data_IF_722765980018
#
_entry.id   IF_722765980018
#
_cell.length_a   1.000
_cell.length_b   1.000
_cell.length_c   1.000
_cell.angle_alpha   90.00
_cell.angle_beta   90.00
_cell.angle_gamma   90.00
#
_symmetry.space_group_name_H-M   'P 1'
#
loop_
_entity.id
_entity.type
_entity.pdbx_description
1 polymer ?
#
# COMPACT_ATOMS: atom_id res chain seq x y z
N UNK A 1 13.82 -5.49 29.94
CA UNK A 1 13.52 -5.94 29.11
C UNK A 1 13.97 -4.39 27.97
N UNK A 2 14.39 -5.00 26.92
CA UNK A 2 15.16 -4.15 25.99
C UNK A 2 13.97 -2.95 25.61
N UNK A 3 14.03 -1.47 25.57
CA UNK A 3 13.12 -0.37 25.23
C UNK A 3 12.67 -0.61 24.08
N UNK A 4 10.89 -1.03 23.53
CA UNK A 4 10.57 -1.69 22.42
C UNK A 4 10.44 -0.43 21.71
N UNK A 5 10.90 0.37 20.18
CA UNK A 5 11.08 1.27 19.46
C UNK A 5 10.73 0.83 18.27
N UNK A 6 10.03 0.83 17.33
CA UNK A 6 10.01 1.20 15.67
C UNK A 6 9.25 1.75 14.90
N UNK A 7 9.04 2.06 14.02
CA UNK A 7 8.76 2.89 13.28
C UNK A 7 8.14 3.03 11.71
N UNK A 8 6.95 3.96 11.56
CA UNK A 8 7.47 3.91 9.99
C UNK A 8 8.04 4.87 9.10
N UNK A 9 8.45 3.95 7.93
CA UNK A 9 9.59 5.39 7.72
C UNK A 9 8.97 5.34 5.97
N UNK A 10 8.01 6.14 5.62
CA UNK A 10 7.84 6.51 4.17
C UNK A 10 8.59 7.74 3.44
N UNK A 11 8.44 7.31 2.05
CA UNK A 11 9.02 8.28 1.47
C UNK A 11 7.91 9.04 1.19
N UNK A 12 8.38 10.26 0.92
CA UNK A 12 7.16 11.64 0.31
C UNK A 12 7.14 11.41 -1.07
N UNK A 13 6.65 10.22 -2.02
CA UNK A 13 7.51 10.34 -2.81
C UNK A 13 5.62 10.15 -3.96
N UNK A 14 4.42 9.93 -3.22
CA UNK A 14 3.62 9.74 -3.45
C UNK A 14 2.43 9.94 -2.61
N UNK A 15 0.92 9.62 -2.49
CA UNK A 15 -0.05 9.63 -1.09
C UNK A 15 0.42 8.92 -0.40
N UNK A 16 -0.27 8.52 0.98
CA UNK A 16 -0.44 7.62 1.88
C UNK A 16 -1.21 6.79 0.78
N UNK A 17 -0.38 5.08 0.62
CA UNK A 17 -1.03 3.93 0.00
C UNK A 17 -1.36 3.15 0.89
N UNK A 18 -2.47 2.25 0.85
CA UNK A 18 -3.15 1.32 2.31
C UNK A 18 -2.29 0.59 2.83
N UNK A 19 -1.18 -0.20 2.02
CA UNK A 19 -0.06 -0.72 1.91
C UNK A 19 0.99 -0.19 3.13
N UNK A 20 1.10 1.19 3.28
CA UNK A 20 1.95 2.03 4.06
C UNK A 20 0.85 2.00 5.05
N UNK A 21 0.06 2.59 4.95
CA UNK A 21 -1.09 2.96 6.33
C UNK A 21 -0.99 1.22 6.87
N UNK A 22 -1.26 0.51 6.63
CA UNK A 22 -1.24 -1.20 7.21
C UNK A 22 0.14 -1.58 8.24
N UNK A 23 1.04 -0.71 7.10
CA UNK A 23 2.41 -0.91 8.09
C UNK A 23 2.52 -0.56 8.95
N UNK A 24 1.93 0.78 9.05
CA UNK A 24 2.18 2.13 10.48
C UNK A 24 0.92 1.61 11.27
N UNK A 25 0.08 1.20 10.77
CA UNK A 25 -1.14 0.51 11.75
C UNK A 25 -0.17 -0.82 12.73
N UNK A 26 0.12 -1.51 12.26
CA UNK A 26 1.05 -2.73 12.59
C UNK A 26 2.28 -2.47 13.66
N UNK A 27 3.10 -1.65 13.26
CA UNK A 27 4.27 -1.20 13.91
C UNK A 27 3.12 -0.02 15.41
N UNK A 28 2.25 0.76 14.98
CA UNK A 28 1.36 1.60 15.88
C UNK A 28 0.73 0.32 16.98
N UNK A 29 0.36 -0.88 16.59
CA UNK A 29 -0.35 -1.73 17.41
C UNK A 29 1.03 -2.32 18.37
N UNK A 30 1.91 -2.82 17.75
CA UNK A 30 2.96 -3.57 18.51
C UNK A 30 3.53 -2.58 19.40
N UNK A 31 3.91 -1.40 19.02
CA UNK A 31 4.14 -0.64 19.99
C UNK A 31 3.41 -0.16 21.03
N UNK A 32 2.10 0.04 21.16
CA UNK A 32 1.01 0.24 21.99
C UNK A 32 0.96 -1.09 22.82
N UNK A 33 1.12 -2.11 22.25
CA UNK A 33 0.63 -3.62 22.99
C UNK A 33 1.86 -3.71 23.92
N UNK A 34 2.90 -3.16 23.83
CA UNK A 34 3.98 -3.47 24.36
C UNK A 34 4.82 -2.64 24.98
N UNK A 35 4.45 -1.11 25.32
CA UNK A 35 4.28 -0.09 25.94
C UNK A 35 5.74 0.65 25.37
N UNK A 36 5.91 0.67 24.18
CA UNK A 36 6.88 0.94 23.43
C UNK A 36 6.51 2.41 22.56
N UNK A 37 7.65 2.56 21.54
CA UNK A 37 8.02 3.75 21.17
C UNK A 37 7.43 3.68 19.53
N UNK A 38 6.35 4.31 18.75
CA UNK A 38 6.15 4.26 17.75
C UNK A 38 6.78 5.96 17.37
N UNK A 39 7.82 5.70 16.29
CA UNK A 39 8.28 6.59 15.38
C UNK A 39 7.62 7.28 13.80
N UNK A 40 7.79 8.15 13.83
CA UNK A 40 7.72 8.48 12.29
C UNK A 40 8.92 9.12 11.31
N UNK A 41 9.27 8.97 10.47
CA UNK A 41 10.63 8.89 9.99
C UNK A 41 10.38 9.17 8.29
N UNK A 42 10.82 10.08 8.29
CA UNK A 42 10.63 10.08 6.17
C UNK A 42 11.93 9.74 5.76
N UNK A 43 11.43 9.28 4.32
CA UNK A 43 13.04 8.62 3.81
C UNK A 43 12.83 9.71 2.82
N UNK A 44 13.19 11.35 2.29
CA UNK A 44 13.15 11.86 1.31
C UNK A 44 14.31 11.92 0.69
N UNK A 45 14.99 11.59 0.76
CA UNK A 45 16.37 10.53 0.08
C UNK A 45 16.32 10.80 -1.94
N UNK A 46 14.85 10.73 -2.26
CA UNK A 46 14.40 11.03 -3.54
C UNK A 46 14.48 12.15 -3.77
N UNK A 47 14.57 13.53 -3.76
CA UNK A 47 14.84 15.03 -4.07
C UNK A 47 13.91 15.28 -5.21
N UNK A 48 13.87 14.37 -6.27
CA UNK A 48 13.46 15.09 -7.38
C UNK A 48 11.70 14.63 -7.44
N UNK A 49 11.66 12.99 -6.60
CA UNK A 49 10.18 12.54 -6.57
C UNK A 49 9.68 12.98 -5.32
N UNK A 50 10.03 13.59 -3.98
CA UNK A 50 9.66 14.06 -3.16
C UNK A 50 8.81 15.26 -2.69
N UNK A 51 8.33 15.53 -2.19
CA UNK A 51 7.13 16.97 -1.98
C UNK A 51 6.53 17.27 -0.50
N UNK A 52 6.42 18.63 -0.14
CA UNK A 52 5.37 18.46 0.83
C UNK A 52 4.49 18.32 0.74
N UNK A 53 3.70 18.74 -0.43
CA UNK A 53 2.57 17.78 -0.95
C UNK A 53 2.22 16.60 -0.17
N UNK A 54 3.08 15.74 -0.93
CA UNK A 54 3.11 13.90 -0.38
C UNK A 54 3.39 13.73 0.85
N UNK A 55 4.20 14.67 1.48
CA UNK A 55 4.39 14.74 3.38
C UNK A 55 3.25 14.84 3.95
N UNK A 56 2.73 15.80 3.47
CA UNK A 56 1.38 16.63 4.11
C UNK A 56 0.15 15.24 3.84
N UNK A 57 0.07 14.94 2.55
CA UNK A 57 -0.93 13.61 2.84
C UNK A 57 -0.65 12.69 3.66
N UNK A 58 0.25 12.14 3.33
CA UNK A 58 1.00 10.63 4.68
C UNK A 58 1.12 11.22 5.77
N UNK A 59 1.17 12.36 6.67
CA UNK A 59 1.08 12.71 7.88
C UNK A 59 -0.72 12.85 8.45
N UNK A 60 -1.47 13.38 7.37
CA UNK A 60 -2.64 13.97 7.06
C UNK A 60 -3.81 12.40 7.35
N UNK A 61 -2.90 11.22 6.75
CA UNK A 61 -3.75 9.91 6.44
C UNK A 61 -3.20 9.44 7.62
N UNK A 62 -2.28 9.17 8.41
CA UNK A 62 -1.97 9.06 9.41
C UNK A 62 -2.81 9.41 10.79
N UNK A 63 -2.81 10.50 10.94
CA UNK A 63 -3.74 11.23 11.94
C UNK A 63 -5.24 10.67 11.82
N UNK A 64 -5.71 10.99 10.37
CA UNK A 64 -7.21 10.55 10.04
C UNK A 64 -7.19 9.23 10.52
N UNK A 65 -6.10 8.54 10.30
CA UNK A 65 -6.13 7.06 11.22
C UNK A 65 -6.18 6.67 12.54
N UNK A 66 -6.02 7.74 13.22
CA UNK A 66 -6.02 7.75 14.77
C UNK A 66 -4.40 6.97 15.03
N UNK A 67 -3.47 7.16 14.87
CA UNK A 67 -2.16 6.86 14.35
C UNK A 67 -1.26 7.86 14.84
N UNK A 68 -1.28 8.21 16.59
CA UNK A 68 -0.42 9.21 16.87
C UNK A 68 1.03 8.60 17.20
N UNK A 69 1.91 9.29 17.21
CA UNK A 69 3.33 9.03 17.24
C UNK A 69 3.83 9.94 18.63
N UNK A 70 5.06 8.86 19.04
CA UNK A 70 5.60 9.65 20.33
C UNK A 70 7.30 10.22 19.86
N UNK A 71 7.54 10.46 18.28
CA UNK A 71 8.37 11.18 18.15
C UNK A 71 8.68 11.02 16.16
N UNK A 72 8.58 12.47 15.44
CA UNK A 72 8.49 12.58 14.52
C UNK A 72 8.29 13.95 13.65
N UNK A 73 7.72 14.31 12.81
CA UNK A 73 7.33 15.32 12.27
C UNK A 73 5.33 15.31 12.64
N UNK A 74 5.25 16.63 13.56
CA UNK A 74 3.89 16.13 13.26
C UNK A 74 2.74 16.52 12.32
N UNK A 75 3.32 18.06 11.87
CA UNK A 75 3.02 18.68 10.67
C UNK A 75 3.97 18.54 9.75
N UNK A 76 3.53 18.47 8.34
CA UNK A 76 4.06 18.91 7.13
C UNK A 76 5.26 20.01 7.00
N UNK A 77 6.55 20.10 6.81
CA UNK A 77 7.11 21.22 7.48
C UNK A 77 7.68 21.66 8.15
N UNK A 78 6.74 21.56 9.52
CA UNK A 78 6.98 21.79 10.52
C UNK A 78 7.96 21.02 11.59
N UNK A 79 8.37 22.08 12.76
CA UNK A 79 9.37 21.35 13.83
C UNK A 79 9.23 20.08 13.88
N UNK A 80 9.82 19.28 14.66
CA UNK A 80 9.95 17.64 14.60
C UNK A 80 10.05 17.56 16.02
N UNK A 81 9.41 16.56 16.64
CA UNK A 81 8.94 16.10 18.09
C UNK A 81 9.99 15.28 18.36
N UNK A 82 10.45 14.85 20.22
CA UNK A 82 11.26 13.57 20.24
C UNK A 82 12.80 13.77 20.15
N UNK A 83 13.49 12.76 20.87
CA UNK A 83 15.16 12.58 21.40
C UNK A 83 15.70 12.86 20.10
N UNK A 84 15.71 12.15 18.77
CA UNK A 84 16.58 11.50 17.76
C UNK A 84 16.31 12.32 16.59
N UNK A 85 15.76 13.38 16.87
CA UNK A 85 15.91 14.23 15.33
C UNK A 85 16.95 14.92 14.93
N UNK A 86 17.09 15.48 13.56
CA UNK A 86 15.81 15.27 12.91
C UNK A 86 15.34 14.23 12.31
N UNK A 87 13.76 14.09 11.56
CA UNK A 87 13.42 12.75 11.33
C UNK A 87 13.07 12.76 10.06
N UNK A 88 13.46 13.90 8.94
CA UNK A 88 13.24 14.07 7.69
C UNK A 88 14.83 13.57 7.38
N UNK A 89 15.70 12.61 5.97
CA UNK A 89 16.44 11.87 6.13
C UNK A 89 17.67 13.08 5.17
N UNK A 90 16.63 13.86 4.31
CA UNK A 90 17.77 15.05 4.06
C UNK A 90 18.60 15.96 4.81
N UNK A 91 17.92 16.22 6.17
CA UNK A 91 18.51 17.09 7.27
C UNK A 91 19.38 16.43 8.22
N UNK A 92 19.69 15.16 7.85
CA UNK A 92 20.67 14.16 8.50
C UNK A 92 21.83 13.77 7.70
N UNK A 93 22.04 14.42 6.79
CA UNK A 93 23.61 14.62 6.10
C UNK A 93 24.99 14.22 6.89
N UNK A 94 25.08 15.35 7.74
CA UNK A 94 26.07 15.09 8.43
C UNK A 94 26.61 13.48 9.24
N UNK A 95 25.90 13.37 9.63
CA UNK A 95 25.64 11.35 10.25
C UNK A 95 25.67 10.42 8.97
N UNK A 96 25.22 10.54 7.71
CA UNK A 96 25.74 9.73 7.25
C UNK A 96 27.49 10.27 6.36
N UNK A 97 27.51 11.19 5.86
CA UNK A 97 29.04 11.62 5.64
C UNK A 97 29.70 11.01 7.03
N UNK A 98 29.73 10.74 8.38
CA UNK A 98 30.66 10.07 8.88
C UNK A 98 30.52 8.96 9.11
N UNK A 99 29.80 8.41 9.20
CA UNK A 99 29.32 6.74 8.71
C UNK A 99 30.14 6.11 7.53
N UNK A 100 30.23 6.53 6.45
CA UNK A 100 30.68 6.66 4.96
C UNK A 100 32.47 6.77 5.49
N UNK A 101 32.93 7.84 6.05
CA UNK A 101 34.41 7.88 6.14
C UNK A 101 34.71 6.97 7.01
N UNK A 102 34.09 6.46 8.19
CA UNK A 102 34.45 5.09 8.61
C UNK A 102 34.02 3.89 7.81
N UNK A 103 33.43 3.75 7.14
CA UNK A 103 33.42 2.60 6.30
C UNK A 103 34.55 2.59 5.34
N UNK A 104 34.97 4.10 4.80
CA UNK A 104 35.70 4.02 3.75
C UNK A 104 37.52 3.79 4.12
N UNK A 105 37.34 4.23 5.70
CA UNK A 105 38.87 4.17 6.32
C UNK A 105 38.78 2.31 6.68
N UNK A 106 37.75 1.52 6.93
CA UNK A 106 37.94 0.11 7.27
C UNK A 106 38.08 -0.81 6.00
N UNK A 107 38.53 -0.06 4.44
CA UNK A 107 38.41 -0.99 3.68
C UNK A 107 36.66 -1.24 3.41
N UNK A 108 35.95 -1.35 4.23
CA UNK A 108 34.71 -1.86 4.05
C UNK A 108 33.54 -1.19 3.18
N UNK A 109 34.31 0.20 2.40
CA UNK A 109 33.83 0.55 1.17
C UNK A 109 34.78 1.11 0.47
N UNK A 110 34.47 1.45 -0.92
CA UNK A 110 35.76 2.08 -1.82
C UNK A 110 35.00 2.96 -3.11
N UNK A 111 35.39 4.17 -3.16
CA UNK A 111 35.32 4.86 -4.60
C UNK A 111 35.25 3.86 -5.84
N UNK A 112 34.32 4.24 -6.79
CA UNK A 112 33.50 3.71 -7.97
C UNK A 112 33.63 4.77 -8.89
N UNK A 113 34.45 4.29 -10.08
CA UNK A 113 34.46 5.41 -11.39
C UNK A 113 33.88 5.30 -12.78
N UNK A 114 33.08 3.99 -12.30
CA UNK A 114 32.33 3.62 -13.16
C UNK A 114 31.63 4.13 -13.67
N UNK A 115 31.26 4.87 -15.03
CA UNK A 115 29.81 5.16 -15.95
C UNK A 115 28.77 4.66 -15.82
N UNK A 116 27.59 5.14 -16.17
CA UNK A 116 26.08 4.52 -16.61
C UNK A 116 26.44 3.78 -17.59
N UNK A 117 27.14 4.19 -18.72
CA UNK A 117 27.60 2.86 -20.31
C UNK A 117 28.17 2.11 -19.35
N UNK A 118 29.28 2.43 -18.94
CA UNK A 118 30.31 1.04 -17.89
C UNK A 118 29.52 0.24 -17.71
N UNK A 119 28.39 0.15 -16.68
CA UNK A 119 27.64 -0.57 -15.89
C UNK A 119 26.26 -1.05 -16.98
N UNK A 120 26.08 -0.89 -17.68
CA UNK A 120 25.02 -0.60 -18.83
C UNK A 120 25.91 -2.25 -19.59
N UNK A 121 26.90 -1.45 -20.13
CA UNK A 121 28.26 -2.55 -20.65
C UNK A 121 28.55 -4.14 -19.94
N UNK A 122 28.34 -4.52 -18.48
CA UNK A 122 28.51 -5.12 -17.63
C UNK A 122 27.11 -5.82 -17.74
N UNK A 123 26.06 -4.81 -17.91
CA UNK A 123 24.87 -5.59 -17.69
C UNK A 123 24.62 -6.75 -19.08
N UNK A 124 24.77 -5.82 -20.18
CA UNK A 124 24.75 -6.51 -21.16
C UNK A 124 25.19 -7.70 -21.40
N UNK A 125 26.44 -8.42 -20.83
CA UNK A 125 27.53 -8.78 -21.26
C UNK A 125 26.84 -10.20 -20.59
N UNK A 126 26.40 -9.89 -19.39
CA UNK A 126 26.20 -10.98 -18.68
C UNK A 126 24.92 -11.29 -18.70
N UNK A 127 23.67 -10.46 -19.15
CA UNK A 127 22.10 -10.95 -20.09
C UNK A 127 22.82 -11.62 -20.90
N UNK A 128 23.73 -11.75 -21.81
CA UNK A 128 23.97 -12.57 -23.09
C UNK A 128 24.76 -13.82 -22.55
N UNK A 129 24.94 -13.86 -21.26
CA UNK A 129 25.64 -14.76 -20.80
C UNK A 129 25.08 -15.56 -19.64
N UNK A 130 23.77 -15.19 -19.94
CA UNK A 130 22.30 -15.89 -18.97
C UNK A 130 22.47 -15.79 -17.88
N UNK A 131 23.92 -14.90 -17.12
CA UNK A 131 23.89 -14.51 -15.66
C UNK A 131 23.30 -13.48 -14.98
N UNK A 132 22.80 -13.58 -13.76
CA UNK A 132 22.27 -12.80 -13.00
C UNK A 132 22.87 -11.40 -12.86
N UNK A 133 21.98 -10.30 -13.13
CA UNK A 133 23.12 -8.93 -12.86
C UNK A 133 23.64 -9.03 -11.23
N UNK A 134 25.05 -8.44 -11.66
CA UNK A 134 25.69 -8.38 -10.79
C UNK A 134 26.68 -7.51 -11.15
N UNK A 135 27.00 -6.18 -10.18
CA UNK A 135 28.57 -5.36 -10.30
C UNK A 135 29.98 -6.36 -10.10
N UNK A 136 30.52 -6.29 -11.11
CA UNK A 136 31.43 -6.45 -11.57
C UNK A 136 32.80 -6.77 -10.28
N UNK A 137 32.64 -5.73 -9.19
CA UNK A 137 33.87 -5.25 -8.35
C UNK A 137 35.50 -4.75 -9.12
N UNK A 138 34.62 -4.21 -10.25
CA UNK A 138 36.13 -3.47 -11.27
C UNK A 138 36.96 -2.28 -10.20
N UNK A 139 36.22 -1.46 -9.73
CA UNK A 139 37.07 -0.77 -8.97
C UNK A 139 37.15 -1.12 -7.58
N UNK A 140 36.66 -2.44 -7.24
CA UNK A 140 37.50 -2.47 -6.10
C UNK A 140 38.50 -3.01 -5.39
N UNK A 141 39.56 -3.07 -6.54
CA UNK A 141 40.61 -2.76 -6.16
C UNK A 141 41.95 -1.82 -7.31
N UNK A 142 41.07 -1.18 -7.20
CA UNK A 142 41.79 0.75 -8.07
C UNK A 142 43.29 0.83 -7.34
N UNK A 143 44.26 0.73 -7.69
CA UNK A 143 45.55 1.29 -6.83
C UNK A 143 45.18 2.93 -7.18
N UNK A 144 46.06 3.54 -5.79
CA UNK A 144 45.61 5.06 -5.85
C UNK A 144 46.04 5.61 -7.25
N UNK A 145 47.22 5.27 -7.89
CA UNK A 145 47.16 5.98 -9.21
C UNK A 145 46.43 5.56 -10.26
N UNK A 146 45.38 4.45 -10.46
CA UNK A 146 44.57 4.99 -11.18
C UNK A 146 43.02 5.08 -10.73
N UNK A 147 43.16 5.83 -9.41
CA UNK A 147 41.92 6.13 -8.92
C UNK A 147 42.50 7.66 -9.25
N UNK A 148 43.69 8.12 -9.09
CA UNK A 148 44.26 9.07 -9.58
C UNK A 148 43.58 9.93 -11.02
N UNK A 149 43.86 8.57 -11.79
CA UNK A 149 43.66 9.04 -13.00
C UNK A 149 42.44 9.61 -13.21
N UNK A 150 41.46 8.71 -12.65
CA UNK A 150 40.23 8.69 -13.34
C UNK A 150 39.83 9.77 -12.56
N UNK A 151 40.30 10.77 -11.28
CA UNK A 151 39.93 12.23 -10.77
C UNK A 151 40.51 13.05 -12.23
N UNK A 152 41.82 12.82 -12.56
CA UNK A 152 41.93 13.71 -13.65
C UNK A 152 41.38 13.72 -14.63
N UNK A 153 40.61 13.06 -15.24
CA UNK A 153 39.67 12.83 -15.99
C UNK A 153 38.85 13.78 -15.87
N UNK A 154 38.35 14.58 -14.77
CA UNK A 154 37.40 14.88 -13.90
C UNK A 154 35.96 13.94 -13.41
N UNK A 155 35.99 12.73 -13.37
CA UNK A 155 35.50 11.64 -13.15
C UNK A 155 35.25 12.01 -11.32
N UNK A 156 33.94 11.75 -11.10
CA UNK A 156 33.45 12.16 -9.45
C UNK A 156 32.86 10.41 -9.12
N UNK A 157 33.79 10.09 -7.92
CA UNK A 157 33.70 8.63 -7.56
C UNK A 157 32.41 8.39 -6.83
N UNK A 158 31.44 7.44 -7.59
CA UNK A 158 30.09 6.98 -6.28
C UNK A 158 31.03 6.10 -4.98
N UNK A 159 30.47 6.08 -4.11
CA UNK A 159 30.97 5.27 -3.27
C UNK A 159 29.91 3.84 -2.90
N UNK A 160 30.73 2.42 -3.30
CA UNK A 160 29.93 1.24 -2.49
C UNK A 160 30.73 0.34 -1.49
N UNK A 161 29.61 -0.29 -0.68
CA UNK A 161 29.79 -0.68 0.06
C UNK A 161 30.73 -2.34 -0.21
N UNK A 162 31.63 -3.09 0.15
CA UNK A 162 32.08 -3.82 0.08
C UNK A 162 31.12 -5.23 0.52
N UNK A 163 31.07 -5.72 -0.04
CA UNK A 163 29.36 -7.15 0.09
C UNK A 163 30.94 -8.28 0.63
N UNK A 164 30.51 -8.69 1.72
CA UNK A 164 31.73 -9.96 1.66
C UNK A 164 31.07 -11.62 1.27
N UNK A 165 31.93 -12.93 0.86
CA UNK A 165 31.31 -13.80 0.76
C UNK A 165 30.68 -14.24 1.76
N UNK A 166 29.49 -15.04 1.72
CA UNK A 166 29.44 -15.82 2.80
C UNK A 166 27.61 -16.28 2.82
N UNK A 167 27.24 -16.72 3.77
CA UNK A 167 25.45 -16.77 4.18
C UNK A 167 24.97 -15.22 5.19
N UNK A 168 23.77 -15.05 4.94
CA UNK A 168 23.18 -14.03 6.05
C UNK A 168 22.38 -14.75 6.42
N UNK A 169 21.88 -15.66 7.81
CA UNK A 169 21.03 -15.73 7.83
C UNK A 169 20.34 -15.14 8.97
N UNK A 170 19.03 -14.89 9.45
CA UNK A 170 18.15 -13.99 10.46
C UNK A 170 17.02 -14.57 10.33
N UNK A 171 16.46 -14.49 11.93
CA UNK A 171 14.47 -15.41 12.08
C UNK A 171 13.92 -13.85 12.04
N UNK A 172 12.90 -13.98 11.06
CA UNK A 172 11.98 -13.18 10.69
C UNK A 172 10.91 -13.94 11.85
N UNK A 173 10.32 -12.35 12.73
CA UNK A 173 9.32 -12.32 13.39
C UNK A 173 7.78 -13.26 12.94
N UNK A 174 7.75 -12.93 11.72
CA UNK A 174 6.43 -13.32 10.63
C UNK A 174 7.01 -14.53 9.83
N UNK A 175 7.98 -14.80 9.12
CA UNK A 175 8.55 -15.66 7.82
C UNK A 175 9.19 -16.77 8.49
N UNK A 176 9.52 -16.33 9.74
CA UNK A 176 10.99 -17.19 10.48
C UNK A 176 12.41 -17.76 9.84
N UNK A 177 12.99 -18.80 9.69
CA UNK A 177 13.89 -18.99 9.63
C UNK A 177 14.42 -18.33 8.40
N UNK A 178 15.29 -17.07 7.40
CA UNK A 178 15.50 -16.63 6.27
C UNK A 178 17.14 -17.23 6.08
N UNK A 179 17.59 -17.53 5.23
CA UNK A 179 18.99 -17.79 4.45
C UNK A 179 19.01 -17.21 3.20
N UNK A 180 20.21 -16.21 3.10
CA UNK A 180 20.61 -16.00 1.36
C UNK A 180 22.22 -15.69 1.43
N UNK A 181 22.54 -16.56 0.46
CA UNK A 181 23.87 -16.26 -0.03
C UNK A 181 24.34 -15.01 -0.44
N UNK A 182 24.90 -14.19 -0.22
CA UNK A 182 25.41 -13.04 -0.50
C UNK A 182 25.81 -12.70 -1.64
N UNK A 183 26.12 -13.99 -2.70
CA UNK A 183 26.13 -13.91 -4.30
C UNK A 183 24.84 -13.96 -4.60
N UNK A 184 23.78 -13.61 -4.29
CA UNK A 184 22.39 -13.35 -4.79
C UNK A 184 22.06 -11.72 -4.44
N UNK A 185 23.32 -11.31 -3.62
CA UNK A 185 22.83 -9.38 -3.13
C UNK A 185 22.82 -9.00 -4.92
N UNK A 186 23.37 -9.22 -5.96
CA UNK A 186 23.69 -8.21 -6.99
C UNK A 186 25.34 -7.26 -6.86
N UNK A 187 26.25 -8.00 -5.53
CA UNK A 187 27.26 -7.42 -5.39
C UNK A 187 27.69 -6.29 -4.74
N UNK A 188 29.07 -5.73 -4.71
CA UNK A 188 28.69 -4.37 -4.25
C UNK A 188 27.88 -3.57 -4.60
N UNK A 189 27.31 -2.81 -3.63
CA UNK A 189 26.51 -1.70 -4.08
C UNK A 189 26.92 -0.68 -3.58
N UNK A 190 25.92 0.46 -4.93
CA UNK A 190 26.40 1.80 -4.03
C UNK A 190 25.96 2.66 -2.66
N UNK A 191 26.27 3.04 -1.76
CA UNK A 191 25.51 3.57 -0.49
C UNK A 191 25.74 5.24 -0.91
N UNK A 192 26.32 5.80 -1.52
CA UNK A 192 26.60 7.22 -1.56
C UNK A 192 27.03 7.44 -3.10
N UNK A 193 26.18 7.77 -3.98
CA UNK A 193 25.94 8.63 -5.27
C UNK A 193 27.01 9.64 -5.34
N UNK A 194 28.01 9.46 -6.59
CA UNK A 194 28.51 10.51 -6.98
C UNK A 194 28.55 12.05 -6.77
N UNK A 195 27.61 12.45 -6.88
CA UNK A 195 26.71 14.07 -6.36
C UNK A 195 26.79 14.37 -4.71
N UNK A 196 27.52 12.66 -4.13
CA UNK A 196 27.39 12.75 -2.60
C UNK A 196 25.79 12.27 -1.86
N UNK A 197 24.94 12.40 -2.59
CA UNK A 197 23.61 11.97 -1.99
C UNK A 197 23.40 10.49 -1.61
N UNK A 198 23.54 9.62 0.09
CA UNK A 198 23.16 8.57 0.35
C UNK A 198 22.11 8.12 -0.32
N UNK A 199 21.85 6.71 -0.38
CA UNK A 199 21.08 5.83 -1.15
C UNK A 199 20.26 5.28 0.25
N UNK A 200 19.19 4.77 -0.02
CA UNK A 200 18.13 4.00 1.08
C UNK A 200 18.53 2.90 2.00
N UNK A 201 19.32 2.18 1.27
CA UNK A 201 20.28 0.95 1.74
C UNK A 201 21.12 1.56 3.35
N UNK A 202 21.78 2.78 3.05
CA UNK A 202 22.71 3.04 3.98
C UNK A 202 22.12 3.76 4.87
N UNK A 203 21.07 4.95 4.48
CA UNK A 203 20.43 5.73 5.34
C UNK A 203 19.26 5.49 6.23
N UNK A 204 18.51 4.19 5.86
CA UNK A 204 18.07 3.31 6.84
C UNK A 204 18.71 2.94 8.09
N UNK A 205 19.67 2.37 7.60
CA UNK A 205 20.68 1.51 8.41
C UNK A 205 20.91 1.99 9.39
N UNK A 206 21.70 3.40 9.06
CA UNK A 206 22.31 4.23 10.00
C UNK A 206 21.07 5.16 10.93
N UNK A 207 19.88 5.66 10.07
CA UNK A 207 18.78 6.05 11.52
C UNK A 207 18.35 5.16 12.63
N UNK A 208 18.04 3.99 12.01
CA UNK A 208 17.60 3.02 12.69
C UNK A 208 18.62 2.33 13.54
N UNK A 209 19.89 2.76 13.31
CA UNK A 209 21.14 2.48 14.58
C UNK A 209 20.94 3.71 15.55
N UNK A 210 20.76 4.93 14.73
CA UNK A 210 21.10 6.35 15.83
C UNK A 210 19.73 6.14 16.23
N UNK A 211 18.62 6.30 15.86
CA UNK A 211 16.80 6.34 16.62
C UNK A 211 16.68 4.40 17.57
N UNK A 212 17.61 3.70 17.52
CA UNK A 212 17.69 2.83 18.81
C UNK A 212 16.71 1.94 18.31
N UNK A 213 16.19 1.42 17.04
CA UNK A 213 14.85 0.65 15.99
C UNK A 213 15.06 -0.49 16.75
N UNK A 214 14.54 -1.30 17.65
CA UNK A 214 14.58 -2.54 17.98
C UNK A 214 14.05 -3.59 17.13
N UNK A 215 13.02 -3.21 16.42
CA UNK A 215 11.83 -4.16 15.45
C UNK A 215 11.96 -3.35 14.38
N UNK A 216 11.86 -3.87 13.40
CA UNK A 216 11.60 -3.31 11.83
C UNK A 216 10.13 -4.09 11.25
N UNK A 217 9.20 -3.46 11.56
CA UNK A 217 8.04 -4.12 10.47
C UNK A 217 8.16 -3.48 9.74
N UNK A 218 7.84 -4.27 8.43
CA UNK A 218 7.46 -3.60 6.78
C UNK A 218 6.93 -4.73 6.02
N UNK A 219 6.99 -4.56 4.62
CA UNK A 219 6.29 -4.75 3.95
C UNK A 219 7.37 -6.08 3.65
N UNK A 220 7.07 -7.33 3.15
CA UNK A 220 7.87 -8.63 2.59
C UNK A 220 8.49 -8.22 1.03
N UNK A 221 7.92 -7.01 0.24
CA UNK A 221 9.00 -6.33 -0.80
C UNK A 221 10.31 -5.73 -0.37
N UNK A 222 10.67 -5.89 1.01
CA UNK A 222 11.80 -5.57 1.40
C UNK A 222 12.51 -7.09 1.78
N UNK A 223 11.76 -7.62 1.75
CA UNK A 223 12.89 -8.83 2.77
C UNK A 223 13.87 -9.21 2.15
N UNK A 224 14.11 -9.29 0.68
CA UNK A 224 15.61 -9.21 -0.20
C UNK A 224 16.44 -8.28 0.34
N UNK A 225 16.03 -7.08 0.81
CA UNK A 225 16.76 -5.91 1.13
C UNK A 225 17.31 -6.38 2.49
N UNK A 226 17.24 -7.15 3.73
CA UNK A 226 17.26 -7.64 4.93
C UNK A 226 18.79 -7.65 4.88
N UNK A 227 19.25 -8.82 4.16
CA UNK A 227 20.76 -9.14 4.53
C UNK A 227 21.63 -8.29 4.02
N UNK A 228 21.11 -7.02 3.12
CA UNK A 228 22.06 -5.82 2.36
C UNK A 228 22.08 -4.94 4.28
N UNK A 229 21.10 -4.99 4.77
CA UNK A 229 20.87 -4.08 5.91
C UNK A 229 21.52 -4.83 6.84
N UNK A 230 21.86 -6.08 7.36
CA UNK A 230 22.52 -6.69 8.27
C UNK A 230 24.24 -6.44 8.02
N UNK A 231 24.17 -6.29 6.86
CA UNK A 231 25.71 -6.67 6.55
C UNK A 231 25.89 -4.88 6.76
N UNK A 232 25.51 -4.14 6.84
CA UNK A 232 25.83 -2.68 6.79
C UNK A 232 25.72 -2.17 8.65
N UNK A 233 24.89 -3.04 9.13
CA UNK A 233 24.73 -2.84 10.70
C UNK A 233 26.26 -3.47 11.50
N UNK A 234 26.18 -4.78 11.05
CA UNK A 234 27.46 -5.59 11.46
C UNK A 234 29.22 -4.66 10.60
N UNK A 235 29.23 -4.01 9.92
CA UNK A 235 30.23 -3.06 9.19
C UNK A 235 30.51 -1.84 10.56
N UNK A 236 29.22 -1.67 10.23
CA UNK A 236 29.25 -0.38 11.28
C UNK A 236 29.38 -0.63 12.84
N UNK A 237 29.25 -1.97 13.40
CA UNK A 237 29.36 -2.35 14.68
C UNK A 237 28.26 -2.01 15.65
N UNK A 238 27.08 -1.69 14.43
CA UNK A 238 25.58 -1.58 15.06
C UNK A 238 24.84 -3.17 15.75
N UNK A 239 23.91 -2.97 16.58
CA UNK A 239 23.32 -3.82 16.68
C UNK A 239 22.05 -4.08 15.96
N UNK A 240 21.72 -5.33 15.06
CA UNK A 240 20.82 -6.12 14.34
C UNK A 240 19.62 -5.66 15.05
N UNK A 241 18.49 -4.91 14.51
CA UNK A 241 17.04 -5.09 14.96
C UNK A 241 16.30 -6.38 14.96
N UNK A 242 15.73 -6.67 15.52
CA UNK A 242 14.44 -7.76 15.24
C UNK A 242 13.91 -7.60 13.65
N UNK A 243 13.58 -8.11 12.81
CA UNK A 243 12.81 -8.20 11.38
C UNK A 243 11.36 -8.86 11.84
N UNK A 244 10.68 -8.20 11.00
CA UNK A 244 8.95 -8.58 10.76
C UNK A 244 8.57 -8.23 9.39
N UNK A 245 8.50 -9.31 8.48
CA UNK A 245 8.10 -9.42 7.12
C UNK A 245 6.63 -9.47 6.92
N UNK A 246 5.89 -8.03 7.01
CA UNK A 246 4.28 -8.54 6.36
C UNK A 246 3.78 -8.81 5.14
N UNK A 247 3.11 -9.65 5.20
CA UNK A 247 2.62 -10.76 4.03
C UNK A 247 1.93 -9.37 2.94
N UNK A 248 2.24 -9.46 1.47
CA UNK A 248 1.71 -8.52 0.23
C UNK A 248 0.57 -8.02 0.40
N UNK A 249 0.05 -7.44 -0.11
CA UNK A 249 -1.56 -7.03 -0.53
C UNK A 249 -2.11 -7.25 -1.50
N UNK A 250 -2.82 -8.14 -1.80
CA UNK A 250 -3.01 -8.64 -3.18
C UNK A 250 -3.98 -8.29 -3.83
N UNK A 251 -4.59 -8.54 -4.98
CA UNK A 251 -5.55 -7.54 -5.80
C UNK A 251 -6.63 -9.19 -5.60
N UNK A 252 -7.78 -9.27 -5.48
CA UNK A 252 -8.53 -10.23 -6.00
C UNK A 252 -7.99 -11.31 -6.72
N UNK A 253 -7.26 -10.77 -8.24
CA UNK A 253 -6.64 -12.01 -8.97
C UNK A 253 -5.89 -12.50 -8.28
N UNK A 254 -5.44 -12.07 -7.15
CA UNK A 254 -3.82 -12.47 -6.40
C UNK A 254 -2.88 -11.94 -7.21
N UNK A 255 -2.96 -10.96 -8.33
CA UNK A 255 -1.27 -10.17 -8.52
C UNK A 255 -1.08 -9.26 -7.13
N UNK A 256 -0.36 -8.79 -7.23
CA UNK A 256 0.36 -7.33 -5.92
C UNK A 256 -0.58 -6.66 -6.18
N UNK A 257 -1.25 -6.09 -5.56
CA UNK A 257 -1.72 -4.60 -5.62
C UNK A 257 -0.67 -3.63 -5.50
N UNK A 258 -0.86 -2.86 -6.79
CA UNK A 258 -0.01 -2.10 -7.27
C UNK A 258 -0.52 -0.68 -7.21
N UNK A 259 0.33 0.52 -7.04
CA UNK A 259 -0.11 2.41 -7.50
C UNK A 259 -0.81 2.66 -8.35
N UNK A 260 -0.45 1.72 -9.36
CA UNK A 260 -1.07 2.16 -10.55
C UNK A 260 -2.56 1.79 -11.11
N UNK A 261 -3.26 0.68 -10.69
CA UNK A 261 -4.33 -0.02 -10.96
C UNK A 261 -5.45 0.31 -9.63
N UNK A 262 -5.28 0.71 -9.16
CA UNK A 262 -6.26 0.67 -7.79
C UNK A 262 -6.51 1.94 -7.44
N UNK A 263 -7.75 2.60 -6.96
CA UNK A 263 -7.96 3.82 -5.21
C UNK A 263 -6.94 2.70 -3.78
N UNK A 264 -6.09 3.25 -3.77
CA UNK A 264 -5.35 2.74 -3.02
C UNK A 264 -4.51 3.96 -1.80
N UNK A 265 -4.76 4.98 -2.53
CA UNK A 265 -4.52 6.32 -1.38
C UNK A 265 -5.69 6.13 -0.40
N UNK A 266 -5.72 6.27 0.87
CA UNK A 266 -5.97 6.52 2.43
C UNK A 266 -6.98 7.74 1.94
N UNK A 267 -6.59 8.52 1.59
CA UNK A 267 -7.76 9.93 0.83
C UNK A 267 -8.71 9.87 0.16
N UNK A 268 -8.99 8.62 -1.20
CA UNK A 268 -9.81 7.94 -1.95
C UNK A 268 -10.83 7.50 -1.34
N UNK A 269 -10.53 6.95 -0.05
CA UNK A 269 -11.40 6.17 0.85
C UNK A 269 -11.88 7.30 2.05
N UNK A 270 -11.43 7.93 2.41
CA UNK A 270 -11.86 9.42 3.26
C UNK A 270 -13.00 10.03 1.83
N UNK A 271 -12.75 10.26 1.08
CA UNK A 271 -13.71 11.10 -0.48
C UNK A 271 -14.90 10.54 -0.39
N UNK A 272 -14.77 9.11 -0.26
CA UNK A 272 -16.02 8.18 -0.34
C UNK A 272 -17.01 7.57 0.52
N UNK A 273 -16.27 8.55 1.94
CA UNK A 273 -17.34 8.27 2.77
C UNK A 273 -17.23 7.04 3.98
N UNK A 274 -15.62 6.51 3.80
CA UNK A 274 -15.67 5.37 4.73
C UNK A 274 -15.34 6.37 5.79
N UNK A 275 -15.42 5.95 7.33
CA UNK A 275 -15.26 6.06 8.65
C UNK A 275 -13.83 5.62 9.24
N UNK A 276 -13.37 6.11 9.92
CA UNK A 276 -11.81 5.47 10.34
C UNK A 276 -11.77 4.43 11.17
N UNK A 277 -12.89 4.09 11.34
CA UNK A 277 -13.19 3.15 12.73
C UNK A 277 -13.20 1.86 11.71
N UNK A 278 -14.08 2.02 10.31
CA UNK A 278 -13.48 0.67 9.55
C UNK A 278 -12.40 0.54 8.71
N UNK A 279 -12.06 1.91 8.32
CA UNK A 279 -10.36 1.34 7.83
C UNK A 279 -9.60 0.58 8.69
N UNK A 280 -9.69 1.52 9.78
CA UNK A 280 -8.42 0.58 10.94
C UNK A 280 -8.89 -0.45 11.19
N UNK A 281 -9.79 -1.14 11.53
CA UNK A 281 -10.32 -2.33 11.99
C UNK A 281 -10.28 -3.23 10.38
N UNK A 282 -10.15 -2.67 8.81
CA UNK A 282 -10.25 -4.12 8.15
C UNK A 282 -8.57 -3.74 7.80
N UNK A 283 -8.11 -2.92 7.94
CA UNK A 283 -6.46 -3.09 7.61
C UNK A 283 -5.77 -3.45 8.56
N UNK A 284 -6.04 -3.73 10.17
CA UNK A 284 -5.98 -4.94 10.76
C UNK A 284 -5.55 -6.57 10.62
N UNK A 285 -7.44 -6.58 10.01
CA UNK A 285 -7.38 -8.25 9.50
C UNK A 285 -6.85 -8.45 8.33
N UNK A 286 -6.31 -7.26 7.56
CA UNK A 286 -5.77 -8.19 6.24
C UNK A 286 -4.12 -8.30 7.03
N UNK A 287 -4.51 -9.92 6.92
CA UNK A 287 -3.40 -10.49 7.14
C UNK A 287 -2.49 -10.69 8.88
N UNK A 288 -3.63 -10.36 9.33
CA UNK A 288 -3.72 -10.60 11.05
C UNK A 288 -5.22 -10.86 11.31
N UNK A 289 -5.15 -12.32 12.18
CA UNK A 289 -6.17 -12.76 13.12
C UNK A 289 -6.40 -12.62 14.76
N UNK A 290 -7.63 -12.51 15.17
CA UNK A 290 -7.49 -12.19 16.60
C UNK A 290 -7.61 -13.85 16.78
N UNK A 291 -7.51 -15.08 16.16
CA UNK A 291 -7.73 -15.97 16.60
C UNK A 291 -9.50 -16.58 17.06
N UNK A 292 -10.01 -15.75 16.89
CA UNK A 292 -12.03 -15.79 17.30
C UNK A 292 -12.21 -14.93 16.03
N UNK A 293 -13.85 -15.40 15.78
CA UNK A 293 -14.71 -14.99 14.97
C UNK A 293 -15.34 -13.75 14.69
N UNK A 294 -14.65 -13.06 15.77
CA UNK A 294 -14.97 -11.45 16.12
C UNK A 294 -14.60 -10.36 15.00
N UNK A 295 -15.14 -10.21 14.07
CA UNK A 295 -14.60 -8.85 13.29
C UNK A 295 -14.24 -8.05 12.89
N UNK A 296 -15.23 -6.88 14.18
CA UNK A 296 -15.49 -5.84 14.70
C UNK A 296 -15.01 -5.53 15.80
N UNK A 297 -14.03 -4.57 15.65
CA UNK A 297 -12.88 -4.66 16.58
C UNK A 297 -12.48 -2.98 16.58
N UNK A 298 -12.64 -2.44 17.75
CA UNK A 298 -12.19 -1.13 18.11
C UNK A 298 -10.14 -0.65 17.84
N UNK A 299 -10.05 0.31 17.83
CA UNK A 299 -8.15 0.42 18.01
C UNK A 299 -7.84 -0.38 19.33
N UNK A 300 -8.68 0.38 20.10
CA UNK A 300 -8.48 -0.23 21.83
C UNK A 300 -8.24 -2.11 21.54
N UNK A 301 -9.17 -2.59 21.56
CA UNK A 301 -9.30 -3.75 21.24
C UNK A 301 -8.46 -4.44 20.18
N UNK A 302 -7.65 -3.66 19.21
CA UNK A 302 -6.90 -4.07 18.56
C UNK A 302 -5.57 -4.23 19.52
N UNK A 303 -5.02 -2.68 19.92
CA UNK A 303 -3.77 -2.54 20.77
C UNK A 303 -4.12 -3.85 22.04
N UNK A 304 -5.08 -4.25 22.93
CA UNK A 304 -5.25 -5.05 23.42
C UNK A 304 -4.83 -6.61 23.32
N UNK A 305 -5.15 -7.14 22.03
CA UNK A 305 -5.23 -8.42 21.73
C UNK A 305 -3.73 -8.41 20.33
N UNK A 306 -3.21 -7.06 19.87
CA UNK A 306 -1.93 -7.40 18.89
C UNK A 306 -1.27 -8.43 19.22
N UNK A 307 -0.82 -9.71 18.50
CA UNK A 307 0.30 -10.07 18.59
C UNK A 307 1.10 -10.54 17.02
N UNK A 308 2.25 -9.93 16.96
CA UNK A 308 2.64 -10.61 15.73
C UNK A 308 3.16 -11.92 15.59
N UNK A 309 2.71 -12.68 16.26
CA UNK A 309 2.86 -14.57 15.88
C UNK A 309 1.94 -14.68 15.44
N UNK A 310 0.40 -13.43 15.28
CA UNK A 310 -0.80 -13.97 15.12
C UNK A 310 -0.87 -13.02 13.58
N UNK A 311 0.18 -12.85 12.36
CA UNK A 311 0.24 -12.45 11.51
C UNK A 311 0.55 -13.30 10.35
N UNK A 312 -0.27 -13.62 9.48
CA UNK A 312 -0.41 -15.04 8.66
C UNK A 312 1.02 -14.54 7.29
N UNK A 313 1.42 -15.21 7.10
CA UNK A 313 2.56 -15.50 6.26
C UNK A 313 1.69 -15.85 4.60
N UNK A 314 0.54 -15.94 4.65
CA UNK A 314 0.12 -16.08 3.18
C UNK A 314 -0.39 -14.66 2.69
N UNK A 315 -0.41 -13.95 1.25
CA UNK A 315 -0.66 -12.87 0.91
C UNK A 315 -2.24 -12.60 1.64
N UNK A 316 -2.51 -11.01 1.78
CA UNK A 316 -3.66 -10.92 2.00
C UNK A 316 -4.74 -9.95 1.17
N UNK A 317 -5.40 -10.80 0.86
CA UNK A 317 -6.31 -10.06 -0.50
C UNK A 317 -7.27 -9.13 -0.19
N UNK A 318 -7.08 -8.13 -1.20
CA UNK A 318 -7.78 -6.68 -0.59
C UNK A 318 -9.16 -7.20 -0.82
N UNK A 319 -10.26 -6.83 -0.21
CA UNK A 319 -11.68 -6.78 -0.67
C UNK A 319 -12.75 -6.13 -0.05
N UNK A 320 -12.95 -5.68 -1.41
CA UNK A 320 -13.53 -4.15 -1.26
C UNK A 320 -15.04 -4.65 -0.41
N UNK A 321 -15.99 -5.79 -0.72
CA UNK A 321 -17.10 -5.71 -0.10
C UNK A 321 -17.06 -6.16 1.32
N UNK A 322 -15.93 -6.83 1.97
CA UNK A 322 -15.26 -6.63 2.86
C UNK A 322 -15.61 -5.89 3.69
N UNK A 323 -14.68 -4.67 3.65
CA UNK A 323 -14.41 -3.13 3.71
C UNK A 323 -15.58 -2.29 3.73
N UNK A 324 -16.29 -2.25 2.70
CA UNK A 324 -17.88 -1.79 2.74
C UNK A 324 -18.75 -2.32 3.74
N UNK A 325 -18.70 -3.61 3.81
CA UNK A 325 -19.36 -4.34 5.68
C UNK A 325 -19.56 -3.77 6.59
N UNK A 326 -17.89 -4.06 6.64
CA UNK A 326 -17.67 -3.33 8.31
C UNK A 326 -17.52 -1.90 8.44
N UNK A 327 -17.56 -0.91 7.05
CA UNK A 327 -18.11 0.01 7.28
C UNK A 327 -19.47 0.66 7.35
N UNK A 328 -20.24 -0.22 7.35
CA UNK A 328 -22.23 -0.19 7.49
C UNK A 328 -21.70 -0.88 9.05
N UNK A 329 -21.31 -1.30 9.27
CA UNK A 329 -20.85 -2.02 11.10
C UNK A 329 -20.96 -0.70 12.30
N UNK A 330 -19.77 -0.37 11.26
CA UNK A 330 -19.95 0.96 12.14
C UNK A 330 -20.37 1.69 12.70
N UNK A 331 -20.61 2.54 11.15
CA UNK A 331 -21.82 3.48 11.23
C UNK A 331 -23.14 3.02 11.65
N UNK A 332 -23.83 2.20 11.98
CA UNK A 332 -24.82 1.82 12.25
C UNK A 332 -24.47 1.65 13.92
N UNK A 333 -23.01 1.54 14.92
CA UNK A 333 -22.65 1.83 15.71
C UNK A 333 -22.55 3.00 16.45
N UNK A 334 -22.54 3.93 15.84
CA UNK A 334 -22.24 5.05 15.79
C UNK A 334 -23.33 5.92 16.44
N UNK A 335 -23.05 6.65 17.40
CA UNK A 335 -24.62 7.48 17.88
C UNK A 335 -24.82 8.50 16.99
N UNK A 336 -26.24 8.57 16.65
CA UNK A 336 -26.53 9.64 15.50
C UNK A 336 -26.67 10.71 15.28
N UNK A 337 -25.79 11.65 16.06
CA UNK A 337 -25.69 13.14 16.40
C UNK A 337 -24.13 13.06 15.48
N UNK A 338 -23.09 12.01 15.65
CA UNK A 338 -21.95 11.94 15.15
C UNK A 338 -21.99 11.10 14.06
N UNK A 339 -22.92 10.31 12.90
CA UNK A 339 -23.19 10.17 12.20
C UNK A 339 -23.84 11.49 11.21
N UNK A 340 -24.54 12.80 12.19
CA UNK A 340 -24.97 13.94 11.47
C UNK A 340 -23.94 14.62 11.15
N UNK A 341 -22.95 14.55 11.88
CA UNK A 341 -21.59 15.67 12.08
C UNK A 341 -20.89 14.73 10.77
N UNK A 342 -20.48 13.37 10.69
CA UNK A 342 -19.95 13.17 9.57
C UNK A 342 -20.08 13.18 8.20
N UNK A 343 -21.72 13.22 7.93
CA UNK A 343 -22.57 13.15 7.15
C UNK A 343 -22.15 14.87 6.16
N UNK A 344 -22.31 15.61 7.34
CA UNK A 344 -22.44 17.29 6.93
C UNK A 344 -20.90 17.66 5.86
N UNK A 345 -20.03 17.52 6.27
CA UNK A 345 -18.91 17.69 4.70
C UNK A 345 -19.61 17.06 3.25
N UNK A 346 -19.91 16.10 3.40
CA UNK A 346 -20.93 15.42 2.36
C UNK A 346 -21.68 16.21 1.79
N UNK A 347 -22.74 16.89 2.67
CA UNK A 347 -23.81 17.42 2.39
C UNK A 347 -23.31 19.21 1.36
N UNK A 348 -22.20 19.84 2.67
CA UNK A 348 -22.09 20.77 1.59
C UNK A 348 -21.34 20.63 0.56
N UNK A 349 -20.53 19.43 0.08
CA UNK A 349 -19.91 19.21 -0.91
C UNK A 349 -21.36 18.97 -2.13
N UNK A 350 -22.29 18.92 -1.93
CA UNK A 350 -23.44 18.27 -2.61
C UNK A 350 -24.25 19.35 -2.87
N UNK A 351 -24.51 20.59 -1.76
CA UNK A 351 -24.97 21.52 -2.06
C UNK A 351 -24.22 22.98 -3.10
N UNK A 352 -22.87 22.56 -3.28
CA UNK A 352 -21.91 23.55 -3.49
C UNK A 352 -21.43 22.76 -5.27
N UNK A 353 -22.14 21.67 -5.83
CA UNK A 353 -22.17 21.15 -6.80
C UNK A 353 -23.74 21.41 -7.49
N UNK A 354 -24.27 22.36 -6.62
CA UNK A 354 -26.34 22.25 -7.02
C UNK A 354 -26.84 21.28 -7.02
N UNK A 355 -26.11 19.91 -6.27
CA UNK A 355 -27.27 18.41 -6.33
C UNK A 355 -28.64 18.70 -5.44
N UNK A 356 -28.02 19.42 -4.10
CA UNK A 356 -29.30 19.82 -3.60
C UNK A 356 -29.31 21.15 -3.28
N UNK A 357 -30.90 21.89 -2.89
CA UNK A 357 -31.02 23.53 -2.78
C UNK A 357 -30.79 23.71 -1.33
N UNK A 358 -30.53 23.04 -0.21
CA UNK A 358 -30.26 23.45 0.95
C UNK A 358 -29.63 22.00 1.75
N UNK A 359 -28.93 22.76 2.82
CA UNK A 359 -28.40 21.52 3.64
C UNK A 359 -29.40 21.30 4.80
N UNK A 360 -30.13 19.83 4.87
CA UNK A 360 -31.47 19.66 5.40
C UNK A 360 -30.78 19.91 7.36
N UNK A 361 -31.45 20.09 7.65
CA UNK A 361 -31.84 20.30 9.26
C UNK A 361 -31.37 18.45 9.56
N UNK A 362 -30.56 18.91 11.23
CA UNK A 362 -29.80 17.69 11.99
C UNK A 362 -31.09 17.16 12.25
N UNK A 363 -32.68 17.09 12.51
CA UNK A 363 -33.82 16.99 12.73
C UNK A 363 -34.19 15.66 11.44
N UNK A 364 -34.52 16.54 9.99
CA UNK A 364 -34.78 15.81 8.96
C UNK A 364 -33.50 14.62 8.85
N UNK A 365 -32.02 14.79 8.97
CA UNK A 365 -30.94 13.85 8.90
C UNK A 365 -31.53 12.68 9.71
N UNK A 366 -31.76 13.15 11.39
CA UNK A 366 -31.78 12.14 12.04
C UNK A 366 -33.14 11.50 11.67
N UNK A 367 -34.11 12.00 11.19
CA UNK A 367 -35.64 11.15 10.70
C UNK A 367 -35.36 10.26 9.49
N UNK A 368 -34.49 10.22 9.03
CA UNK A 368 -33.68 9.44 7.90
C UNK A 368 -32.72 8.36 8.16
N UNK A 369 -32.48 8.58 8.95
CA UNK A 369 -31.38 7.48 9.67
C UNK A 369 -31.65 6.02 9.82
N UNK A 370 -32.61 5.75 10.26
CA UNK A 370 -32.98 4.76 10.39
C UNK A 370 -33.25 3.80 9.06
N UNK A 371 -33.38 5.03 7.83
CA UNK A 371 -33.72 4.26 6.43
C UNK A 371 -32.32 4.30 5.84
N UNK A 372 -31.32 5.12 6.26
CA UNK A 372 -29.96 4.93 5.39
C UNK A 372 -29.32 4.03 6.63
N UNK A 373 -29.21 3.49 7.91
CA UNK A 373 -28.56 2.99 8.40
C UNK A 373 -28.27 1.64 7.64
N UNK A 374 -29.56 1.25 7.32
CA UNK A 374 -30.27 0.02 7.28
C UNK A 374 -29.38 -0.56 5.64
N UNK A 375 -29.15 0.58 4.89
CA UNK A 375 -28.85 0.50 3.61
C UNK A 375 -27.57 0.81 2.94
N UNK A 376 -26.86 1.80 3.76
CA UNK A 376 -25.71 2.46 3.56
C UNK A 376 -24.34 1.80 3.76
N UNK A 377 -22.92 1.50 2.96
CA UNK A 377 -22.19 1.11 2.93
C UNK A 377 -21.17 2.14 3.40
N UNK A 378 -21.41 3.54 2.77
CA UNK A 378 -20.50 4.66 3.17
C UNK A 378 -21.54 5.69 4.05
N UNK A 379 -20.92 6.73 3.84
CA UNK A 379 -21.61 8.21 4.59
C UNK A 379 -21.42 9.28 3.21
N UNK A 380 -21.30 8.42 2.03
CA UNK A 380 -21.77 9.54 0.85
C UNK A 380 -22.92 9.24 0.52
N UNK A 381 -23.67 10.76 0.82
CA UNK A 381 -25.03 10.54 0.02
C UNK A 381 -25.30 9.77 -1.10
N UNK A 382 -26.18 9.02 -1.85
CA UNK A 382 -26.18 8.79 -3.07
C UNK A 382 -26.48 9.79 -3.93
N UNK A 383 -25.87 10.04 -5.00
CA UNK A 383 -25.67 11.48 -5.82
C UNK A 383 -27.04 10.63 -6.68
N UNK A 384 -27.87 11.13 -7.09
CA UNK A 384 -29.09 11.17 -8.22
C UNK A 384 -28.52 10.66 -9.44
N UNK A 385 -27.74 10.61 -9.77
CA UNK A 385 -26.65 10.65 -10.75
C UNK A 385 -26.72 9.26 -11.76
N UNK A 386 -27.46 8.20 -11.42
CA UNK A 386 -28.02 7.55 -11.95
C UNK A 386 -29.37 7.10 -12.43
N UNK A 387 -29.78 8.30 -12.34
CA UNK A 387 -31.55 8.25 -12.46
C UNK A 387 -31.78 9.21 -13.72
N UNK A 388 -31.75 8.56 -15.23
CA UNK A 388 -32.19 9.17 -16.52
C UNK A 388 -32.47 8.06 -17.47
N UNK A 389 -33.41 8.14 -17.82
CA UNK A 389 -34.29 7.23 -19.28
C UNK A 389 -33.81 5.52 -19.46
N UNK A 390 -35.00 4.91 -18.41
CA UNK A 390 -35.50 3.92 -18.65
C UNK A 390 -37.21 4.14 -18.14
N UNK A 391 -38.21 5.07 -18.85
CA UNK A 391 -39.69 4.62 -18.81
C UNK A 391 -40.48 6.45 -19.11
N UNK A 392 -40.31 6.30 -20.59
CA UNK A 392 -41.95 7.16 -20.99
C UNK A 392 -42.14 6.14 -21.93
N UNK A 393 -43.55 5.85 -21.25
CA UNK A 393 -44.64 4.74 -21.79
C UNK A 393 -44.96 4.91 -23.08
N UNK A 394 -45.06 4.00 -24.06
CA UNK A 394 -45.34 4.32 -25.19
C UNK A 394 -47.04 3.76 -24.96
N UNK A 395 -47.88 5.00 -25.20
CA UNK A 395 -49.31 4.41 -25.67
C UNK A 395 -49.60 3.73 -26.37
N UNK A 396 -50.66 3.04 -27.25
CA UNK A 396 -50.83 2.52 -28.07
C UNK A 396 -51.31 3.50 -29.54
N UNK A 397 -50.78 3.46 -30.56
CA UNK A 397 -51.50 3.73 -31.77
C UNK A 397 -52.63 2.82 -32.13
N UNK A 398 -53.73 3.02 -32.70
CA UNK A 398 -55.05 2.02 -33.06
C UNK A 398 -54.41 2.09 -34.89
N UNK A 399 -54.46 0.39 -35.48
CA UNK A 399 -54.19 -0.02 -36.57
C UNK A 399 -56.41 -0.27 -36.78
N UNK A 400 -56.29 0.66 -37.77
CA UNK A 400 -57.66 0.39 -38.99
C UNK A 400 -57.50 -0.47 -39.93
N UNK A 401 -58.06 -1.51 -39.88
CA UNK A 401 -59.14 -2.59 -40.51
C UNK A 401 -58.26 -2.93 -42.19
N UNK A 402 -57.77 -3.59 -42.47
CA UNK A 402 -58.06 -3.95 -43.97
C UNK A 402 -58.53 -5.37 -43.75
N UNK A 403 -59.36 -5.77 -44.61
CA UNK A 403 -60.19 -7.27 -44.59
C UNK A 403 -58.82 -8.38 -46.04
N UNK A 404 -58.80 -9.24 -45.60
CA UNK A 404 -59.31 -10.40 -46.57
C UNK A 404 -59.02 -12.02 -46.13
N UNK A 405 -60.10 -12.90 -45.90
CA UNK A 405 -60.38 -14.09 -46.55
C UNK A 405 -59.29 -15.28 -46.95
N UNK A 406 -59.12 -16.17 -46.19
CA UNK A 406 -59.19 -17.37 -45.85
C UNK A 406 -58.65 -18.46 -46.83
N UNK A 407 -58.86 -19.59 -46.94
CA UNK A 407 -57.26 -20.31 -47.30
C UNK A 407 -57.08 -22.00 -48.35
N UNK A 408 -55.99 -22.61 -48.22
CA UNK A 408 -55.81 -24.01 -49.36
C UNK A 408 -54.14 -24.25 -49.51
N UNK A 409 -54.23 -25.03 -48.19
CA UNK A 409 -53.35 -26.34 -48.74
C UNK A 409 -53.59 -27.16 -50.38
N UNK A 410 -53.07 -27.86 -50.71
CA UNK A 410 -52.30 -28.60 -50.18
C UNK A 410 -51.31 -29.76 -51.17
N UNK A 411 -50.11 -30.62 -49.73
CA UNK A 411 -49.30 -31.56 -50.22
C UNK A 411 -48.64 -31.56 -51.94
N UNK A 412 -47.61 -32.26 -51.87
CA UNK A 412 -47.23 -33.50 -51.94
C UNK A 412 -45.21 -33.64 -52.41
N UNK A 413 -44.76 -34.60 -51.47
CA UNK A 413 -43.88 -35.19 -52.59
C UNK A 413 -42.41 -35.04 -52.74
N UNK A 414 -41.88 -35.81 -52.37
CA UNK A 414 -41.31 -37.36 -52.40
C UNK A 414 -39.76 -37.02 -52.00
N UNK A 415 -39.87 -38.55 -51.40
CA UNK A 415 -38.18 -39.31 -50.52
C UNK A 415 -37.16 -39.48 -51.70
N UNK A 416 -36.19 -39.78 -50.54
CA UNK A 416 -35.84 -40.97 -50.31
C UNK A 416 -34.20 -40.96 -49.54
N UNK A 417 -34.35 -41.32 -48.84
CA UNK A 417 -32.89 -42.23 -48.07
C UNK A 417 -31.74 -42.13 -48.46
N UNK A 418 -30.53 -42.07 -47.31
CA UNK A 418 -29.80 -43.06 -46.52
C UNK A 418 -29.18 -43.28 -45.09
N UNK A 419 -29.63 -43.39 -43.97
CA UNK A 419 -28.50 -43.78 -42.57
C UNK A 419 -27.58 -42.96 -42.49
N UNK A 420 -26.58 -42.64 -41.08
CA UNK A 420 -26.84 -43.94 -40.17
C UNK A 420 -26.32 -42.87 -38.84
N UNK A 421 -27.02 -43.24 -37.44
CA UNK A 421 -26.34 -43.29 -36.40
C UNK A 421 -26.04 -42.00 -35.58
N UNK A 422 -26.24 -41.41 -34.76
CA UNK A 422 -26.89 -41.80 -33.11
C UNK A 422 -27.27 -40.68 -32.66
N UNK A 423 -27.94 -40.72 -31.51
CA UNK A 423 -28.73 -40.11 -30.36
C UNK A 423 -27.78 -39.98 -29.36
N UNK A 424 -28.59 -38.58 -28.72
CA UNK A 424 -28.01 -37.83 -27.48
C UNK A 424 -27.99 -37.39 -26.41
N UNK A 425 -27.06 -36.93 -25.63
CA UNK A 425 -27.62 -35.80 -24.31
C UNK A 425 -26.72 -34.88 -24.50
N UNK A 426 -27.10 -34.00 -24.50
CA UNK A 426 -27.96 -33.18 -23.78
C UNK A 426 -27.64 -32.57 -22.14
N UNK A 427 -27.42 -31.21 -22.53
CA UNK A 427 -26.96 -30.94 -20.91
C UNK A 427 -26.25 -29.44 -21.09
N UNK A 428 -26.21 -28.44 -21.61
CA UNK A 428 -25.45 -27.46 -21.57
C UNK A 428 -26.03 -26.11 -20.44
N UNK A 429 -25.60 -26.22 -19.44
CA UNK A 429 -26.10 -25.32 -18.05
C UNK A 429 -25.89 -23.90 -18.81
N UNK A 430 -26.83 -23.33 -18.46
CA UNK A 430 -26.78 -21.58 -18.46
C UNK A 430 -25.88 -21.05 -17.38
N UNK A 431 -24.91 -20.01 -17.71
CA UNK A 431 -24.15 -19.20 -17.17
C UNK A 431 -25.10 -18.42 -16.52
N UNK A 432 -25.47 -18.41 -14.92
CA UNK A 432 -25.88 -18.47 -13.89
C UNK A 432 -24.45 -17.31 -13.56
N UNK A 433 -24.71 -16.10 -13.59
CA UNK A 433 -25.89 -15.03 -13.09
C UNK A 433 -24.93 -13.62 -12.89
N UNK A 434 -25.07 -12.55 -13.52
CA UNK A 434 -24.58 -11.25 -13.21
C UNK A 434 -24.91 -10.97 -11.88
N UNK A 435 -23.89 -11.03 -10.83
CA UNK A 435 -24.04 -10.43 -8.91
C UNK A 435 -24.82 -8.86 -9.54
N UNK A 436 -25.99 -8.38 -9.50
CA UNK A 436 -26.63 -7.57 -9.38
C UNK A 436 -26.16 -6.56 -8.30
N UNK A 437 -25.71 -5.00 -8.74
CA UNK A 437 -24.97 -4.53 -7.95
C UNK A 437 -26.20 -3.89 -7.15
N UNK A 438 -25.98 -4.18 -6.01
CA UNK A 438 -27.22 -3.14 -4.99
C UNK A 438 -26.66 -1.67 -5.03
N UNK A 439 -26.98 -0.74 -6.50
CA UNK A 439 -27.23 0.70 -5.67
C UNK A 439 -28.19 1.51 -5.10
N UNK A 440 -27.57 2.28 -4.08
CA UNK A 440 -28.75 2.52 -3.27
C UNK A 440 -29.46 3.55 -4.17
N UNK A 441 -30.87 3.02 -4.45
CA UNK A 441 -31.46 4.20 -4.99
C UNK A 441 -33.14 4.51 -4.82
N UNK A 442 -32.70 5.86 -3.84
CA UNK A 442 -33.77 6.57 -2.93
C UNK A 442 -34.73 6.93 -3.93
N UNK A 443 -36.30 6.65 -3.60
CA UNK A 443 -37.34 7.18 -4.49
C UNK A 443 -38.71 8.16 -3.76
N UNK A 444 -37.81 9.46 -3.80
CA UNK A 444 -37.99 10.89 -3.44
C UNK A 444 -37.17 11.76 -3.47
N UNK A 445 -37.40 12.61 -4.50
CA UNK A 445 -37.38 13.93 -5.50
C UNK A 445 -37.69 14.25 -4.69
N UNK A 446 -37.11 15.48 -3.87
CA UNK A 446 -37.44 16.58 -3.45
C UNK A 446 -37.31 17.44 -4.29
N UNK A 447 -38.88 18.30 -4.70
CA UNK A 447 -38.56 19.18 -5.40
C UNK A 447 -39.00 20.86 -4.41
#
# INVERSE_FOLDING_TARGET
MSDIRVRIAPSPTGPLHIGTARTALFNYLFARHNDGTFMVRLEDTDVVRSSIAYEKDILDGLHWLGLTWDEGPDVAGDADHGAFGPYRQMERLPIYREAAARLLAADLAYPCYCTPEDLEADRRRREAAHQPPRYSGRCARLTPAERAAFEAEGRVAALRFRVPDGVISFDDMIRGRVEIDTANLGGDFVIVRADGTPLYHFTVVIDDAAMRISHVIRGEDHLSNTPKHILLFRALGEAEPAFGHLPLILNPDRTKMSKRKSQTAIGDYIAEGFVREAMVNYLALLGWSTGTEEEVLSLEALVERFDVAHVQKAGAVFDRERLEWLNGQWIRRMPPDEVIDRLRPFLEAELAAGRIDRIPTDEEIRALLPVISASCSSTRWPSTSRCSRRNAGTSPRPRRRSRLRAPSSPRSGTSATRRMSSSPHSGAWPRSGAGRRATCSWPFAWR
#
